data_IF_307121606401
#
_entry.id   IF_307121606401
#
_cell.length_a   1.000
_cell.length_b   1.000
_cell.length_c   1.000
_cell.angle_alpha   90.00
_cell.angle_beta   90.00
_cell.angle_gamma   90.00
#
_symmetry.space_group_name_H-M   'P 1'
#
loop_
_entity.id
_entity.type
_entity.pdbx_description
1 polymer ?
#
# COMPACT_ATOMS: atom_id res chain seq x y z
N UNK A 1 15.66 -12.64 -6.11
CA UNK A 1 14.44 -11.64 -5.34
C UNK A 1 14.54 -11.95 -3.89
N UNK A 2 14.24 -10.75 -3.03
CA UNK A 2 13.88 -10.90 -1.70
C UNK A 2 13.04 -10.01 -1.31
N UNK A 3 12.24 -10.17 -0.42
CA UNK A 3 11.66 -9.06 0.73
C UNK A 3 12.29 -8.53 1.54
N UNK A 4 12.44 -7.52 1.62
CA UNK A 4 13.16 -6.26 2.96
C UNK A 4 12.02 -5.45 3.33
N UNK A 5 12.30 -5.55 4.42
CA UNK A 5 11.33 -3.92 5.14
C UNK A 5 12.35 -2.49 5.83
N UNK A 6 11.74 -1.97 5.39
CA UNK A 6 12.24 -0.37 5.28
C UNK A 6 11.65 0.35 6.31
N UNK A 7 11.90 0.81 7.36
CA UNK A 7 11.23 1.69 8.41
C UNK A 7 12.65 2.72 8.64
N UNK A 8 11.81 4.42 8.48
CA UNK A 8 12.27 5.24 9.25
C UNK A 8 11.54 5.97 10.03
N UNK A 9 12.22 7.00 10.60
CA UNK A 9 11.78 7.37 11.71
C UNK A 9 12.44 9.19 11.24
N UNK A 10 11.43 10.07 10.79
CA UNK A 10 12.24 11.78 10.36
C UNK A 10 11.82 13.24 11.74
N UNK A 11 12.72 13.39 12.13
CA UNK A 11 13.11 14.48 12.72
C UNK A 11 12.18 15.22 12.18
N UNK A 12 11.86 15.35 11.05
CA UNK A 12 11.36 16.56 9.94
C UNK A 12 10.65 16.21 9.38
N UNK A 13 9.42 15.59 9.34
CA UNK A 13 8.62 14.83 8.22
C UNK A 13 8.06 15.31 7.12
N UNK A 14 8.18 16.83 7.34
CA UNK A 14 7.55 17.45 6.16
C UNK A 14 8.27 17.43 5.13
N UNK A 15 10.04 17.44 5.35
CA UNK A 15 10.96 18.34 4.43
C UNK A 15 11.42 16.92 3.46
N UNK A 16 11.56 15.96 4.18
CA UNK A 16 12.14 15.04 3.52
C UNK A 16 11.12 13.50 2.63
N UNK A 17 9.97 13.46 3.62
CA UNK A 17 9.14 12.31 3.61
C UNK A 17 8.74 12.16 2.20
N UNK A 18 8.23 12.60 1.40
CA UNK A 18 7.68 13.18 0.38
C UNK A 18 8.81 11.82 -0.79
N UNK A 19 9.74 12.55 -1.01
CA UNK A 19 11.44 12.37 -1.51
C UNK A 19 11.65 11.17 -1.59
N UNK A 20 11.37 10.36 0.09
CA UNK A 20 12.22 9.46 0.50
C UNK A 20 10.98 8.39 0.39
N UNK A 21 9.73 8.37 0.21
CA UNK A 21 9.28 7.58 -0.31
C UNK A 21 8.96 7.53 -1.69
N UNK A 22 8.96 8.64 -2.96
CA UNK A 22 9.54 8.19 -4.00
C UNK A 22 10.96 7.80 -4.33
N UNK A 23 12.15 7.64 -3.66
CA UNK A 23 12.68 7.00 -3.56
C UNK A 23 12.82 5.42 -3.68
N UNK A 24 12.58 4.76 -2.34
CA UNK A 24 12.11 3.85 -1.94
C UNK A 24 11.07 3.24 -3.32
N UNK A 25 9.95 3.41 -3.86
CA UNK A 25 9.12 3.13 -5.04
C UNK A 25 10.16 3.09 -5.92
N UNK A 26 10.78 3.78 -6.65
CA UNK A 26 11.92 3.58 -7.50
C UNK A 26 12.55 2.49 -7.73
N UNK A 27 13.32 2.50 -6.32
CA UNK A 27 14.32 1.25 -6.22
C UNK A 27 13.88 -0.37 -6.20
N UNK A 28 12.23 -0.71 -5.81
CA UNK A 28 11.49 -1.45 -5.85
C UNK A 28 10.65 -1.95 -7.28
N UNK A 29 11.22 -3.56 -7.28
CA UNK A 29 9.84 -3.81 -8.54
C UNK A 29 9.02 -3.83 -7.98
N UNK A 30 8.57 -4.11 -7.52
CA UNK A 30 6.93 -4.10 -6.13
C UNK A 30 6.99 -3.44 -4.76
N UNK A 31 6.59 -3.10 -4.32
CA UNK A 31 6.42 -2.56 -2.96
C UNK A 31 5.20 -2.31 -2.47
N UNK A 32 5.18 -2.28 -0.63
CA UNK A 32 3.99 -2.33 -0.02
C UNK A 32 4.64 -1.20 1.04
N UNK A 33 3.32 -0.64 1.08
CA UNK A 33 3.75 0.90 2.96
C UNK A 33 1.95 0.57 3.19
N UNK A 34 2.31 -0.81 4.34
CA UNK A 34 1.70 -1.11 5.46
C UNK A 34 1.32 0.14 6.93
N UNK A 35 2.57 1.16 7.11
CA UNK A 35 2.16 1.91 7.81
C UNK A 35 2.71 2.87 6.89
N UNK A 36 2.90 4.41 7.54
CA UNK A 36 3.85 5.35 6.97
C UNK A 36 4.70 5.43 6.71
N UNK A 37 5.67 5.32 7.73
CA UNK A 37 6.72 4.78 7.88
C UNK A 37 7.42 3.68 7.72
N UNK A 38 6.88 2.74 7.43
CA UNK A 38 7.36 1.32 7.21
C UNK A 38 7.11 0.77 6.00
N UNK A 39 7.46 0.00 4.80
CA UNK A 39 7.56 -0.31 3.78
C UNK A 39 8.38 -1.60 3.49
N UNK A 40 7.69 -2.46 2.73
CA UNK A 40 7.97 -3.76 2.43
C UNK A 40 8.38 -3.53 0.75
N UNK A 41 9.56 -4.12 0.67
CA UNK A 41 10.58 -3.86 -0.71
C UNK A 41 10.54 -5.21 -1.38
N UNK A 42 10.19 -5.35 -2.86
CA UNK A 42 10.40 -6.63 -3.40
C UNK A 42 11.69 -6.19 -4.24
N UNK A 43 13.16 -6.62 -4.16
CA UNK A 43 14.18 -6.03 -4.86
C UNK A 43 15.27 -7.18 -5.10
N UNK A 44 16.05 -6.99 -6.31
CA UNK A 44 17.76 -7.77 -6.41
C UNK A 44 18.73 -7.15 -5.44
N UNK A 45 18.32 -5.91 -4.87
CA UNK A 45 19.59 -4.75 -4.27
C UNK A 45 19.44 -5.44 -3.01
N UNK A 46 21.08 -4.95 -2.47
CA UNK A 46 20.93 -5.47 -0.88
C UNK A 46 20.66 -4.30 -0.61
N UNK A 47 21.10 -4.60 0.81
CA UNK A 47 20.51 -3.74 1.95
C UNK A 47 21.60 -2.51 2.27
N UNK A 48 22.62 -2.40 2.41
CA UNK A 48 23.67 -1.77 2.12
C UNK A 48 23.37 -1.05 0.65
N UNK A 49 23.20 -1.51 -0.40
CA UNK A 49 23.00 -0.58 -2.15
C UNK A 49 21.78 0.52 -1.38
N UNK A 50 20.91 -0.06 -0.76
CA UNK A 50 19.75 0.86 -0.47
C UNK A 50 19.78 1.62 0.41
N UNK A 51 20.34 1.52 1.38
CA UNK A 51 21.30 2.15 2.37
C UNK A 51 21.33 3.89 1.72
N UNK A 52 22.80 2.80 0.90
CA UNK A 52 23.97 4.12 0.75
C UNK A 52 23.10 5.12 -0.37
N UNK A 53 22.01 4.89 -1.00
CA UNK A 53 21.06 5.51 -1.88
C UNK A 53 20.09 6.26 -1.26
N UNK A 54 19.46 5.60 0.10
CA UNK A 54 18.39 6.86 1.03
C UNK A 54 19.20 7.82 2.12
N UNK A 55 20.73 7.15 2.48
CA UNK A 55 21.41 8.04 3.31
C UNK A 55 21.62 9.73 2.61
N UNK A 56 21.80 9.68 1.85
CA UNK A 56 21.59 11.06 0.93
C UNK A 56 20.49 11.97 0.98
N UNK A 57 18.78 11.18 1.66
CA UNK A 57 18.08 11.66 2.00
C UNK A 57 17.89 12.20 3.45
N UNK A 58 18.59 11.38 4.41
CA UNK A 58 18.34 11.44 6.23
C UNK A 58 19.21 12.87 6.57
N UNK A 59 18.77 13.58 7.38
CA UNK A 59 19.47 14.22 7.92
C UNK A 59 19.92 13.62 9.79
N UNK A 60 21.15 13.95 10.31
CA UNK A 60 21.80 13.51 11.09
C UNK A 60 20.93 13.00 12.41
N UNK A 61 19.81 13.90 13.07
CA UNK A 61 18.69 13.02 13.54
C UNK A 61 17.97 12.27 13.14
N UNK A 62 17.73 11.29 11.62
CA UNK A 62 16.76 10.66 11.31
C UNK A 62 17.24 9.32 11.59
N UNK A 63 16.38 8.38 11.66
CA UNK A 63 16.59 7.25 11.72
C UNK A 63 15.98 6.37 10.49
N UNK A 64 17.20 5.09 10.41
CA UNK A 64 16.88 4.22 9.60
C UNK A 64 16.91 3.16 9.34
N UNK A 65 16.22 2.07 9.11
CA UNK A 65 16.31 0.54 9.55
C UNK A 65 15.68 -0.14 7.92
N UNK A 66 16.59 -0.89 7.43
CA UNK A 66 16.70 -1.80 6.78
C UNK A 66 17.28 -3.02 7.07
N UNK A 67 15.98 -4.22 6.80
CA UNK A 67 16.07 -5.67 7.47
C UNK A 67 15.72 -6.56 5.68
N UNK A 68 16.24 -7.56 5.70
CA UNK A 68 15.97 -8.42 5.12
C UNK A 68 15.25 -9.56 5.66
N UNK A 69 13.50 -9.50 5.44
CA UNK A 69 12.64 -10.46 5.92
C UNK A 69 13.92 -11.89 5.50
N UNK A 70 13.71 -12.58 6.16
CA UNK A 70 14.11 -13.93 5.80
C UNK A 70 12.87 -15.27 5.94
N UNK A 71 12.71 -16.15 5.05
CA UNK A 71 11.99 -16.69 5.06
C UNK A 71 10.33 -15.78 4.10
N UNK A 72 9.17 -16.75 4.02
CA UNK A 72 8.20 -16.14 3.32
C UNK A 72 7.16 -15.30 4.73
N UNK A 73 6.94 -14.19 4.82
CA UNK A 73 6.04 -13.73 5.33
C UNK A 73 4.36 -14.13 5.60
N UNK A 74 3.65 -14.75 6.08
CA UNK A 74 2.33 -14.92 6.39
C UNK A 74 1.27 -13.56 6.20
N UNK A 75 0.66 -13.73 4.91
CA UNK A 75 -0.15 -12.15 4.98
C UNK A 75 -1.42 -13.05 4.66
N UNK A 76 -2.42 -12.04 5.36
CA UNK A 76 -3.89 -12.52 4.86
C UNK A 76 -4.44 -10.91 4.79
N UNK A 77 -5.20 -11.16 3.68
CA UNK A 77 -5.73 -9.97 2.98
C UNK A 77 -4.70 -8.74 2.39
N UNK A 78 -3.48 -8.77 2.89
CA UNK A 78 -2.69 -7.92 2.63
C UNK A 78 -1.81 -7.96 1.29
N UNK A 79 -1.11 -9.45 0.64
CA UNK A 79 -0.80 -9.31 -0.06
C UNK A 79 -1.42 -8.97 -1.24
N UNK A 80 -2.76 -8.89 -1.65
CA UNK A 80 -3.61 -8.61 -2.63
C UNK A 80 -3.98 -7.09 -2.81
N UNK A 81 -3.66 -6.33 -1.49
CA UNK A 81 -3.21 -5.16 -1.48
C UNK A 81 -2.01 -4.23 -1.44
N UNK A 82 -1.04 -4.62 -1.23
CA UNK A 82 0.39 -4.32 -0.58
C UNK A 82 0.85 -4.05 -1.97
N UNK A 83 1.68 -5.50 -2.44
CA UNK A 83 1.99 -5.12 -3.37
C UNK A 83 2.03 -5.30 -4.65
N UNK A 84 1.00 -3.65 -5.54
CA UNK A 84 1.16 -3.26 -6.86
C UNK A 84 2.25 -3.35 -7.35
N UNK A 85 2.73 -4.23 -8.19
CA UNK A 85 3.16 -4.39 -9.77
C UNK A 85 3.29 -3.44 -10.48
N UNK A 86 4.60 -2.16 -10.92
CA UNK A 86 3.78 -1.38 -11.73
C UNK A 86 3.80 -2.10 -12.98
N UNK A 87 2.56 -1.53 -13.47
CA UNK A 87 2.37 -2.04 -15.09
C UNK A 87 3.01 -0.76 -15.81
N UNK A 88 3.77 -0.72 -16.48
CA UNK A 88 3.95 0.18 -17.55
C UNK A 88 3.32 0.55 -18.72
N UNK A 89 2.82 1.62 -18.26
CA UNK A 89 1.94 2.33 -19.16
C UNK A 89 0.74 3.11 -19.33
N UNK A 90 0.09 3.30 -17.99
CA UNK A 90 -0.89 3.64 -17.15
C UNK A 90 -0.71 4.49 -16.26
N UNK A 91 -0.94 6.02 -16.11
CA UNK A 91 -1.16 6.90 -15.47
C UNK A 91 -2.78 7.33 -16.03
N UNK A 92 -3.14 6.55 -14.76
CA UNK A 92 -4.66 7.31 -14.40
C UNK A 92 -5.20 7.42 -13.58
N UNK A 93 -5.57 8.68 -13.01
CA UNK A 93 -6.19 8.91 -11.62
C UNK A 93 -7.23 7.86 -11.24
N UNK A 94 -7.43 7.41 -9.66
CA UNK A 94 -8.31 6.87 -9.04
C UNK A 94 -7.80 5.92 -8.18
N UNK A 95 -7.40 6.34 -6.93
CA UNK A 95 -7.33 4.91 -5.71
C UNK A 95 -8.43 4.14 -5.63
N UNK A 96 -8.86 3.09 -6.51
CA UNK A 96 -9.66 2.07 -6.40
C UNK A 96 -9.57 0.86 -6.53
N UNK A 97 -8.52 0.09 -5.56
CA UNK A 97 -8.09 -0.81 -5.18
C UNK A 97 -9.76 -1.57 -4.30
N UNK A 98 -10.55 -1.05 -4.56
CA UNK A 98 -11.76 -1.86 -4.18
C UNK A 98 -12.46 -2.32 -5.15
N UNK A 99 -12.49 -3.90 -5.49
CA UNK A 99 -13.14 -4.81 -5.90
C UNK A 99 -14.47 -4.41 -5.32
N UNK A 100 -15.54 -3.89 -5.64
CA UNK A 100 -16.92 -3.79 -5.00
C UNK A 100 -17.37 -5.31 -5.67
N UNK A 101 -17.80 -5.96 -4.05
CA UNK A 101 -18.72 -7.05 -4.31
C UNK A 101 -19.44 -6.86 -5.33
N UNK A 102 -20.17 -7.62 -6.35
CA UNK A 102 -21.57 -7.22 -7.14
C UNK A 102 -22.49 -6.89 -6.43
N UNK A 103 -22.54 -5.53 -6.79
CA UNK A 103 -24.31 -4.98 -5.79
C UNK A 103 -25.14 -6.02 -5.78
N UNK A 104 -25.83 -6.16 -5.21
CA UNK A 104 -26.94 -7.19 -4.66
C UNK A 104 -27.85 -6.42 -5.78
N UNK A 105 -28.45 -7.01 -6.42
CA UNK A 105 -29.35 -6.64 -7.60
C UNK A 105 -30.90 -5.53 -6.41
N UNK A 106 -31.32 -4.74 -6.97
CA UNK A 106 -32.24 -3.91 -6.21
C UNK A 106 -33.42 -4.40 -5.74
N UNK A 107 -33.56 -4.92 -4.72
CA UNK A 107 -34.76 -5.66 -4.03
C UNK A 107 -35.86 -4.80 -4.60
N UNK A 108 -36.28 -5.64 -5.73
CA UNK A 108 -37.68 -5.23 -6.04
C UNK A 108 -39.07 -5.75 -5.16
N UNK A 109 -39.25 -4.94 -4.34
CA UNK A 109 -40.27 -5.35 -3.17
C UNK A 109 -41.87 -5.82 -4.35
N UNK A 110 -42.04 -6.69 -4.80
CA UNK A 110 -43.32 -7.24 -5.33
C UNK A 110 -44.47 -7.32 -4.59
N UNK A 111 -43.96 -6.96 -3.45
CA UNK A 111 -45.40 -7.10 -2.40
C UNK A 111 -46.30 -6.03 -2.60
N UNK A 112 -46.95 -6.17 -3.77
CA UNK A 112 -48.69 -5.75 -4.56
C UNK A 112 -50.12 -5.62 -2.85
N UNK A 113 -49.44 -3.97 -3.06
CA UNK A 113 -50.28 -3.29 -1.44
C UNK A 113 -51.80 -3.46 -1.83
N UNK A 114 -52.51 -4.70 -0.95
CA UNK A 114 -53.63 -5.19 -0.82
C UNK A 114 -54.41 -3.71 0.46
N UNK A 115 -55.13 -3.40 -0.71
CA UNK A 115 -55.84 -1.96 -0.20
C UNK A 115 -56.81 -2.27 1.14
N UNK A 116 -56.26 -1.20 2.21
CA UNK A 116 -56.63 -1.58 3.68
C UNK A 116 -57.79 -1.34 3.29
N UNK A 117 -58.54 -2.50 4.24
CA UNK A 117 -60.09 -2.18 4.37
C UNK A 117 -60.35 -1.21 5.03
N UNK A 118 -61.17 -0.10 4.68
CA UNK A 118 -61.58 0.65 5.43
C UNK A 118 -62.83 0.21 7.00
N UNK A 119 -62.42 0.77 7.79
CA UNK A 119 -63.16 -0.65 8.89
C UNK A 119 -64.53 0.74 9.05
N UNK A 120 -65.62 0.41 9.20
CA UNK A 120 -66.91 0.61 9.77
C UNK A 120 -66.94 1.39 11.10
#
# INVERSE_FOLDING_TARGET
MRTLIISYDLAQPHRNKHILAQQIMAIGQSWARPLEQTWYLRTEAREEQIEAQLRGLLDPDDGLLIQATRDEAVLTNTALRWFRQRRAGVETGGDTNVIAFPMPAPFVDDQQELPLAEAC
#
